data_IF_030751512634
#
_entry.id   IF_030751512634
#
_cell.length_a   1.000
_cell.length_b   1.000
_cell.length_c   1.000
_cell.angle_alpha   90.00
_cell.angle_beta   90.00
_cell.angle_gamma   90.00
#
_symmetry.space_group_name_H-M   'P 1'
#
loop_
_entity.id
_entity.type
_entity.pdbx_description
1 polymer ?
#
# COMPACT_ATOMS: atom_id res chain seq x y z
N UNK A 1 -1.11 -4.54 20.44
CA UNK A 1 -2.02 -4.18 19.82
C UNK A 1 -1.72 -2.41 19.28
N UNK A 2 -1.31 -2.08 18.11
CA UNK A 2 -0.50 -1.04 17.63
C UNK A 2 -1.80 0.38 17.64
N UNK A 3 -1.57 1.11 18.31
CA UNK A 3 -2.39 2.50 18.42
C UNK A 3 -1.85 3.01 17.05
N UNK A 4 -2.29 2.77 15.44
CA UNK A 4 -2.16 3.88 14.88
C UNK A 4 -2.40 5.45 15.59
N UNK A 5 -1.04 5.77 15.35
CA UNK A 5 -1.40 7.47 15.60
C UNK A 5 -2.15 8.20 14.93
N UNK A 6 -3.29 8.66 15.29
CA UNK A 6 -3.51 10.05 14.35
C UNK A 6 -2.81 10.41 13.82
N UNK A 7 -1.64 10.58 14.23
CA UNK A 7 -0.19 11.33 13.47
C UNK A 7 0.19 10.72 12.47
N UNK A 8 0.34 9.35 12.57
CA UNK A 8 0.93 8.61 11.60
C UNK A 8 -0.26 8.33 9.83
N UNK A 9 -1.38 8.36 10.18
CA UNK A 9 -2.76 8.55 9.09
C UNK A 9 -2.90 9.92 8.77
N UNK A 10 -2.25 11.18 9.20
CA UNK A 10 -2.16 12.69 8.83
C UNK A 10 -0.70 12.87 7.90
N UNK A 11 -0.12 11.89 8.16
CA UNK A 11 1.08 11.89 7.31
C UNK A 11 0.66 11.16 6.09
N UNK A 12 0.15 9.87 6.10
CA UNK A 12 -0.41 9.17 4.81
C UNK A 12 -1.35 9.72 3.94
N UNK A 13 -2.26 10.65 4.69
CA UNK A 13 -3.32 11.65 4.29
C UNK A 13 -2.81 12.61 3.21
N UNK A 14 -1.51 13.26 3.98
CA UNK A 14 -0.53 14.58 2.89
C UNK A 14 0.30 13.67 1.96
N UNK A 15 0.38 13.14 2.17
CA UNK A 15 1.58 11.99 1.10
C UNK A 15 0.58 11.49 -0.04
N UNK A 16 -0.78 11.00 0.05
CA UNK A 16 -1.48 10.85 -0.73
C UNK A 16 -1.79 11.41 -1.87
N UNK A 17 -2.44 12.85 -1.20
CA UNK A 17 -2.61 14.07 -1.83
C UNK A 17 -1.50 14.64 -3.18
N UNK A 18 -0.27 13.69 -3.19
CA UNK A 18 0.32 14.20 -4.64
C UNK A 18 -0.12 12.61 -5.40
N UNK A 19 -0.97 12.28 -5.20
CA UNK A 19 -1.32 10.89 -6.21
C UNK A 19 -2.55 11.06 -6.42
N UNK A 20 -2.87 11.06 -8.07
CA UNK A 20 -4.25 12.03 -9.03
C UNK A 20 -5.11 10.79 -8.38
N UNK A 21 -6.06 10.80 -8.21
CA UNK A 21 -7.33 9.84 -7.97
C UNK A 21 -7.78 9.43 -9.55
N UNK A 22 -7.79 8.30 -10.16
CA UNK A 22 -7.38 7.86 -10.72
C UNK A 22 -9.16 7.32 -11.53
N UNK A 23 -9.86 7.40 -10.61
CA UNK A 23 -12.02 7.54 -10.66
C UNK A 23 -12.82 8.58 -11.14
N UNK A 24 -13.44 8.35 -11.70
CA UNK A 24 -14.60 8.89 -12.15
C UNK A 24 -14.87 9.72 -11.35
N UNK A 25 -15.12 11.44 -11.34
CA UNK A 25 -15.09 11.59 -9.31
C UNK A 25 -17.23 11.29 -9.33
N UNK A 26 -18.11 11.42 -10.27
CA UNK A 26 -19.60 11.00 -9.69
C UNK A 26 -19.23 10.13 -9.05
N UNK A 27 -18.43 9.15 -9.51
CA UNK A 27 -18.82 7.33 -8.36
C UNK A 27 -17.97 7.27 -7.51
N UNK A 28 -16.96 8.53 -6.99
CA UNK A 28 -16.23 8.68 -5.47
C UNK A 28 -17.54 8.74 -4.56
N UNK A 29 -17.44 7.52 -3.59
CA UNK A 29 -17.92 7.51 -2.32
C UNK A 29 -16.60 7.21 -1.55
N UNK A 30 -16.04 6.64 -1.75
CA UNK A 30 -14.74 6.70 -0.43
C UNK A 30 -13.93 7.65 -0.85
N UNK A 31 -13.06 8.18 0.18
CA UNK A 31 -11.72 8.93 -0.08
C UNK A 31 -10.65 8.27 -0.55
N UNK A 32 -10.04 8.40 -1.88
CA UNK A 32 -8.80 8.09 -1.96
C UNK A 32 -7.77 6.96 -1.16
N UNK A 33 -7.65 8.06 0.12
CA UNK A 33 -6.65 7.94 1.54
C UNK A 33 -7.36 6.86 2.39
N UNK A 34 -8.39 6.71 2.39
CA UNK A 34 -9.12 5.36 2.78
C UNK A 34 -9.28 4.43 2.36
N UNK A 35 -9.39 3.90 0.73
CA UNK A 35 -9.11 2.83 0.44
C UNK A 35 -7.70 2.47 0.34
N UNK A 36 -6.76 2.87 0.60
CA UNK A 36 -5.27 3.35 0.56
C UNK A 36 -4.62 2.79 1.92
N UNK A 37 -5.34 3.15 3.21
CA UNK A 37 -5.35 3.10 4.47
C UNK A 37 -5.76 1.75 5.08
N UNK A 38 -7.08 1.31 4.63
CA UNK A 38 -7.77 0.25 4.30
C UNK A 38 -7.17 -1.01 3.52
N UNK A 39 -6.42 -0.88 2.63
CA UNK A 39 -5.67 -2.08 2.03
C UNK A 39 -4.33 -2.10 2.80
N UNK A 40 -3.94 -0.84 3.01
CA UNK A 40 -2.28 -1.47 3.72
C UNK A 40 -2.36 -1.97 5.19
N UNK A 41 -3.80 -1.56 5.92
CA UNK A 41 -4.05 -2.48 7.05
C UNK A 41 -4.36 -3.50 7.31
N UNK A 42 -5.10 -4.40 5.87
CA UNK A 42 -5.64 -5.18 5.76
C UNK A 42 -5.17 -6.28 5.17
N UNK A 43 -3.71 -5.44 4.39
CA UNK A 43 -2.33 -6.39 4.18
C UNK A 43 -1.47 -6.91 5.08
N UNK A 44 -1.51 -6.01 6.10
CA UNK A 44 -0.82 -5.96 7.61
C UNK A 44 -0.76 -7.25 8.13
N UNK A 45 -2.43 -7.31 8.06
CA UNK A 45 -3.71 -7.88 9.27
C UNK A 45 -3.61 -9.47 8.14
N UNK A 46 -2.95 -9.56 7.10
CA UNK A 46 -2.92 -10.81 6.54
C UNK A 46 -3.86 -10.86 5.35
N UNK A 47 -4.46 -9.91 4.97
CA UNK A 47 -5.48 -10.16 3.65
C UNK A 47 -4.48 -10.04 2.06
N UNK A 48 -4.99 -10.77 1.48
CA UNK A 48 -4.07 -11.34 0.07
C UNK A 48 -4.78 -10.56 -1.37
N UNK A 49 -5.53 -9.85 -1.15
CA UNK A 49 -6.25 -9.06 -2.16
C UNK A 49 -7.37 -8.59 -1.97
N UNK A 50 -8.10 -7.93 -3.14
CA UNK A 50 -9.01 -6.87 -2.11
C UNK A 50 -10.15 -7.60 -2.13
N UNK A 51 -10.83 -8.70 -2.08
CA UNK A 51 -11.47 -9.53 -1.75
C UNK A 51 -11.74 -10.22 0.26
N UNK A 52 -10.26 -10.06 0.36
CA UNK A 52 -10.18 -10.72 1.42
C UNK A 52 -9.80 -8.95 2.38
N UNK A 53 -9.27 -8.21 1.54
CA UNK A 53 -9.01 -6.78 2.41
C UNK A 53 -10.45 -6.27 2.69
N UNK A 54 -11.56 -6.64 1.91
CA UNK A 54 -12.82 -5.94 1.99
C UNK A 54 -13.60 -6.69 2.98
N UNK A 55 -13.78 -8.08 3.05
CA UNK A 55 -14.23 -8.78 4.10
C UNK A 55 -13.33 -8.52 5.32
N UNK A 56 -11.81 -8.24 5.53
CA UNK A 56 -11.65 -7.66 6.78
C UNK A 56 -11.97 -6.45 6.76
N UNK A 57 -12.01 -5.43 6.33
CA UNK A 57 -12.81 -4.28 6.53
C UNK A 57 -13.80 -4.13 7.23
N UNK A 58 -14.60 -5.13 6.17
CA UNK A 58 -16.29 -5.28 7.20
C UNK A 58 -16.41 -5.59 8.40
N UNK A 59 -15.24 -6.52 8.63
CA UNK A 59 -15.19 -7.32 9.99
C UNK A 59 -14.52 -6.09 11.37
N UNK A 60 -14.09 -5.06 11.05
CA UNK A 60 -13.29 -4.15 11.74
C UNK A 60 -14.02 -3.26 10.92
N UNK A 61 -14.62 -2.65 10.73
CA UNK A 61 -15.35 -1.39 10.60
C UNK A 61 -15.69 -0.86 12.00
N UNK A 62 -15.98 -0.82 12.71
CA UNK A 62 -16.19 -0.27 14.11
C UNK A 62 -14.66 0.67 14.57
N UNK A 63 -13.42 -0.49 14.31
CA UNK A 63 -12.15 0.13 14.76
C UNK A 63 -11.64 0.99 13.81
N UNK A 64 -12.01 0.96 12.54
CA UNK A 64 -11.62 1.72 11.51
C UNK A 64 -12.20 3.25 11.37
N UNK A 65 -13.98 3.44 11.93
CA UNK A 65 -14.47 4.25 12.35
C UNK A 65 -13.80 5.87 13.31
N UNK A 66 -12.82 4.75 14.29
CA UNK A 66 -12.42 5.84 15.11
C UNK A 66 -10.99 6.36 14.71
N UNK A 67 -10.88 6.42 13.62
CA UNK A 67 -9.76 6.85 12.93
C UNK A 67 -9.58 7.34 11.47
N UNK A 68 -10.93 6.75 11.10
CA UNK A 68 -11.22 6.80 9.81
C UNK A 68 -12.82 7.76 9.54
N UNK A 69 -13.18 8.99 8.70
CA UNK A 69 -14.02 9.22 8.41
C UNK A 69 -14.56 8.20 7.16
N UNK A 70 -15.31 7.19 8.02
CA UNK A 70 -16.18 6.48 6.75
C UNK A 70 -17.55 6.57 6.09
N UNK A 71 -17.85 7.24 4.68
CA UNK A 71 -19.22 7.47 4.27
C UNK A 71 -20.07 6.58 4.37
N UNK A 72 -20.70 7.18 5.29
CA UNK A 72 -22.23 6.24 5.55
C UNK A 72 -21.81 5.03 7.00
N UNK A 73 -20.63 5.06 7.31
CA UNK A 73 -20.32 3.77 8.05
C UNK A 73 -20.13 2.89 7.15
N UNK A 74 -19.82 3.03 6.12
CA UNK A 74 -19.71 2.13 5.21
C UNK A 74 -18.14 1.47 5.02
N UNK A 75 -17.44 0.84 4.99
CA UNK A 75 -16.52 -0.14 3.97
C UNK A 75 -16.20 -0.40 2.52
N UNK A 76 -15.05 0.06 1.94
CA UNK A 76 -15.27 0.42 0.75
C UNK A 76 -15.62 -1.29 0.19
N UNK A 77 -16.04 -1.25 -0.56
CA UNK A 77 -16.57 -2.58 -1.46
C UNK A 77 -14.97 -3.24 -2.19
N UNK A 78 -14.91 -4.70 -2.42
CA UNK A 78 -13.88 -5.15 -3.28
C UNK A 78 -13.89 -4.82 -4.52
N UNK A 79 -14.69 -4.51 -5.15
CA UNK A 79 -14.45 -3.64 -6.57
C UNK A 79 -14.45 -2.51 -6.79
N UNK A 80 -14.58 -1.78 -5.49
CA UNK A 80 -13.80 -0.47 -5.30
C UNK A 80 -12.20 0.07 -5.41
N UNK A 81 -12.04 -1.22 -4.42
CA UNK A 81 -10.36 -1.64 -4.31
C UNK A 81 -10.31 -1.97 -5.28
N UNK A 82 -10.21 -3.04 -6.06
CA UNK A 82 -9.93 -3.57 -7.26
C UNK A 82 -9.94 -2.70 -8.42
N UNK A 83 -10.87 -1.74 -8.13
CA UNK A 83 -10.94 -0.59 -9.37
C UNK A 83 -9.82 0.37 -9.05
N UNK A 84 -9.79 1.12 -8.07
CA UNK A 84 -8.45 1.62 -7.60
C UNK A 84 -7.31 1.26 -8.03
N UNK A 85 -6.99 -0.05 -7.29
CA UNK A 85 -5.54 -0.65 -7.87
C UNK A 85 -5.50 -0.70 -9.06
N UNK A 86 -6.23 -1.29 -10.34
CA UNK A 86 -6.46 -1.31 -11.24
C UNK A 86 -5.81 -0.03 -12.40
N UNK A 87 -6.16 1.26 -11.86
CA UNK A 87 -6.43 2.53 -12.47
C UNK A 87 -4.92 3.14 -11.87
N UNK A 88 -4.77 3.32 -10.34
CA UNK A 88 -3.86 3.87 -9.90
C UNK A 88 -2.55 4.17 -10.49
N UNK A 89 -1.74 5.00 -10.97
CA UNK A 89 -0.38 5.18 -11.49
C UNK A 89 0.90 4.19 -10.41
N UNK A 90 0.96 3.07 -10.88
CA UNK A 90 2.25 2.09 -10.17
C UNK A 90 3.23 2.99 -9.17
N UNK A 91 3.85 4.18 -10.52
CA UNK A 91 5.14 4.76 -9.82
C UNK A 91 4.67 5.86 -9.03
N UNK A 92 3.55 6.77 -8.89
CA UNK A 92 3.38 7.38 -7.68
C UNK A 92 3.04 6.81 -6.80
N UNK A 93 1.88 5.91 -6.85
CA UNK A 93 1.67 5.11 -5.62
C UNK A 93 3.04 4.75 -5.21
N UNK A 94 3.97 4.33 -5.84
CA UNK A 94 4.99 3.79 -4.71
C UNK A 94 5.95 4.83 -4.39
N UNK A 95 5.89 6.08 -4.61
CA UNK A 95 6.49 6.86 -4.73
C UNK A 95 5.83 7.45 -2.94
N UNK A 96 4.88 7.75 -3.14
CA UNK A 96 4.29 8.37 -2.31
C UNK A 96 4.19 7.19 -0.91
N UNK A 97 4.13 5.87 -1.04
CA UNK A 97 4.53 4.83 0.21
C UNK A 97 5.66 4.90 0.54
N UNK A 98 6.65 5.14 -0.01
CA UNK A 98 8.43 5.79 0.18
C UNK A 98 8.32 6.81 1.13
N UNK A 99 7.60 7.96 0.99
CA UNK A 99 7.52 8.69 1.20
C UNK A 99 6.79 9.01 2.86
N UNK A 100 5.68 8.45 2.69
CA UNK A 100 4.95 7.78 4.12
C UNK A 100 5.95 7.02 4.83
N UNK A 101 6.52 5.93 4.47
CA UNK A 101 7.24 5.40 5.37
C UNK A 101 8.90 5.63 5.90
N UNK A 102 9.41 6.69 5.15
CA UNK A 102 10.58 7.85 5.35
C UNK A 102 9.80 8.93 6.57
N UNK A 103 8.47 9.03 6.31
CA UNK A 103 8.07 10.17 7.34
C UNK A 103 7.85 9.09 8.67
N UNK A 104 7.65 8.30 8.65
CA UNK A 104 7.11 7.40 9.62
C UNK A 104 8.85 6.83 10.47
N UNK A 105 9.76 6.60 9.75
CA UNK A 105 11.26 6.51 10.24
C UNK A 105 12.09 7.58 11.07
N UNK A 106 11.55 8.70 10.75
CA UNK A 106 12.14 10.14 11.06
C UNK A 106 12.00 10.28 12.68
N UNK A 107 10.97 9.65 13.09
CA UNK A 107 10.21 9.65 14.51
C UNK A 107 11.15 8.37 15.46
N UNK A 108 11.80 8.01 14.58
CA UNK A 108 13.21 6.69 15.78
C UNK A 108 14.33 6.74 14.86
N UNK A 109 14.99 7.80 16.28
CA UNK A 109 16.81 7.63 16.39
C UNK A 109 17.03 6.54 16.91
N UNK A 110 17.41 5.88 16.00
CA UNK A 110 18.48 4.66 16.80
C UNK A 110 19.90 4.83 16.81
N UNK A 111 20.60 5.54 17.38
CA UNK A 111 21.78 5.70 17.72
C UNK A 111 23.34 4.89 16.61
N UNK A 112 23.09 3.47 16.72
CA UNK A 112 23.83 3.01 15.84
C UNK A 112 22.95 2.58 14.21
N UNK A 113 23.65 3.31 13.10
CA UNK A 113 23.21 3.58 11.98
C UNK A 113 24.03 2.49 11.01
N UNK A 114 23.58 1.18 11.47
CA UNK A 114 24.17 0.19 10.34
C UNK A 114 22.74 -0.88 10.12
N UNK A 115 22.15 -0.25 8.72
CA UNK A 115 21.17 -0.28 8.05
C UNK A 115 21.38 -1.38 7.49
N UNK A 116 21.11 -3.02 7.71
CA UNK A 116 21.42 -4.27 7.00
C UNK A 116 20.38 -4.55 5.99
N UNK A 117 20.81 -3.86 4.40
CA UNK A 117 19.66 -4.00 3.57
C UNK A 117 19.78 -5.13 2.94
N UNK A 118 19.12 -6.15 3.25
CA UNK A 118 19.05 -7.34 2.23
C UNK A 118 18.52 -7.26 0.73
N UNK A 119 19.06 -7.49 -0.44
CA UNK A 119 18.75 -7.59 -1.64
C UNK A 119 17.91 -9.24 -2.19
N UNK A 120 16.88 -9.09 -2.46
CA UNK A 120 16.12 -10.55 -3.08
C UNK A 120 15.88 -10.28 -4.27
N UNK A 121 16.42 -11.19 -5.30
CA UNK A 121 15.88 -11.43 -6.90
C UNK A 121 14.80 -12.59 -6.75
N UNK A 122 14.15 -11.99 -7.84
CA UNK A 122 13.08 -13.49 -8.14
C UNK A 122 12.26 -13.22 -8.87
N UNK A 123 12.52 -14.06 -10.00
CA UNK A 123 11.82 -14.53 -11.50
C UNK A 123 10.13 -14.70 -11.13
N UNK A 124 9.36 -13.39 -11.85
CA UNK A 124 7.84 -14.22 -11.57
C UNK A 124 7.89 -15.23 -12.83
N UNK A 125 6.74 -15.96 -12.00
CA UNK A 125 6.75 -17.05 -12.56
C UNK A 125 5.30 -16.15 -13.89
N UNK A 126 5.33 -17.37 -15.11
CA UNK A 126 3.92 -16.71 -15.73
C UNK A 126 4.19 -15.33 -16.23
N UNK A 127 5.47 -14.59 -16.68
CA UNK A 127 5.28 -13.61 -16.70
C UNK A 127 5.72 -13.54 -18.30
N UNK A 128 6.35 -14.06 -18.91
CA UNK A 128 6.68 -14.44 -20.28
C UNK A 128 5.30 -15.34 -20.92
N UNK A 129 5.74 -13.99 -22.28
CA UNK A 129 4.99 -14.96 -23.62
C UNK A 129 6.21 -15.15 -24.75
N UNK A 130 6.21 -16.51 -24.97
CA UNK A 130 7.13 -16.81 -26.17
C UNK A 130 6.61 -16.64 -27.53
N UNK A 131 5.00 -16.66 -27.57
CA UNK A 131 4.63 -15.94 -29.08
C UNK A 131 4.77 -14.55 -28.82
N UNK A 132 5.01 -13.76 -27.99
CA UNK A 132 4.89 -11.72 -28.65
C UNK A 132 6.42 -11.71 -28.01
N UNK A 133 7.15 -12.94 -27.77
CA UNK A 133 9.01 -12.15 -27.36
C UNK A 133 9.34 -11.74 -26.27
N UNK A 134 8.48 -11.87 -25.11
CA UNK A 134 8.67 -11.24 -23.68
C UNK A 134 9.11 -12.39 -23.08
N UNK A 135 9.94 -11.90 -22.49
CA UNK A 135 11.00 -12.66 -21.68
C UNK A 135 10.63 -12.47 -19.96
N UNK A 136 10.89 -13.00 -18.76
CA UNK A 136 10.71 -13.61 -17.87
C UNK A 136 10.82 -12.06 -17.09
N UNK A 137 10.19 -11.64 -16.33
CA UNK A 137 10.17 -10.73 -15.67
C UNK A 137 10.86 -11.09 -14.36
N UNK A 138 12.27 -10.36 -13.97
CA UNK A 138 12.90 -10.39 -12.66
C UNK A 138 12.61 -8.84 -12.01
N UNK A 139 11.97 -9.39 -10.85
CA UNK A 139 11.85 -8.51 -9.50
C UNK A 139 13.29 -8.78 -8.46
N UNK A 140 14.12 -6.99 -8.31
CA UNK A 140 14.83 -7.32 -7.57
C UNK A 140 14.34 -6.17 -6.19
N UNK A 141 14.14 -7.14 -5.10
CA UNK A 141 13.57 -6.01 -3.75
C UNK A 141 14.50 -6.01 -2.86
N UNK A 142 14.60 -4.25 -2.41
CA UNK A 142 15.55 -3.92 -1.31
C UNK A 142 14.94 -3.93 -0.06
N UNK A 143 15.12 -4.18 0.92
CA UNK A 143 14.74 -4.79 2.38
C UNK A 143 15.34 -4.11 3.78
N UNK A 144 14.74 -3.73 4.65
CA UNK A 144 15.29 -3.54 5.67
C UNK A 144 15.69 -4.81 6.57
N UNK A 145 16.55 -4.86 7.12
CA UNK A 145 15.59 -6.33 7.91
C UNK A 145 15.46 -5.93 9.34
N UNK A 146 15.73 -5.29 10.00
CA UNK A 146 15.34 -4.52 11.02
C UNK A 146 13.98 -3.91 11.62
N UNK A 147 14.05 -3.05 10.45
CA UNK A 147 12.41 -2.44 10.59
C UNK A 147 11.54 -3.37 9.50
N UNK A 148 11.61 -4.38 9.36
CA UNK A 148 10.90 -5.33 7.73
C UNK A 148 9.90 -4.32 6.99
N UNK A 149 10.17 -3.29 6.59
CA UNK A 149 10.76 -2.47 5.69
C UNK A 149 11.04 -2.52 4.20
N UNK A 150 10.23 -2.93 3.07
CA UNK A 150 10.65 -3.08 1.71
C UNK A 150 11.28 -1.63 1.34
N UNK A 151 12.33 -1.14 0.81
CA UNK A 151 12.97 0.14 0.39
C UNK A 151 12.25 0.55 -1.25
N UNK A 152 12.19 -0.61 -1.82
CA UNK A 152 11.78 -0.57 -3.14
C UNK A 152 12.05 -1.91 -3.93
N UNK A 153 11.10 -1.93 -4.79
CA UNK A 153 11.36 -2.90 -6.52
C UNK A 153 11.80 -2.18 -7.56
N UNK A 154 12.42 -2.89 -8.14
CA UNK A 154 13.07 -2.84 -9.68
C UNK A 154 12.45 -3.56 -10.41
N UNK A 155 12.14 -3.63 -11.46
CA UNK A 155 11.71 -4.78 -12.74
C UNK A 155 13.30 -4.56 -13.66
N UNK A 156 13.47 -5.68 -13.39
CA UNK A 156 14.92 -5.82 -14.33
C UNK A 156 14.73 -6.68 -15.81
N UNK A 157 15.17 -6.34 -17.00
CA UNK A 157 14.89 -7.65 -18.30
C UNK A 157 15.27 -8.41 -18.12
#
# INVERSE_FOLDING_TARGET
>A
MMEVSTNQFESLKTTCQQIDDPRIPINIRHPMVNIIAISIAGIIAGAEGPKSIARWAKNKRDWLETWLDLPEGKTPSRDCIRTFFSRVDPAAFQACFFDWLDSLSQGTQHPDNLLIVAIDGKTLRHSFDTTKGQRPLHLVSAWVAEHHISLGQVATE
#
